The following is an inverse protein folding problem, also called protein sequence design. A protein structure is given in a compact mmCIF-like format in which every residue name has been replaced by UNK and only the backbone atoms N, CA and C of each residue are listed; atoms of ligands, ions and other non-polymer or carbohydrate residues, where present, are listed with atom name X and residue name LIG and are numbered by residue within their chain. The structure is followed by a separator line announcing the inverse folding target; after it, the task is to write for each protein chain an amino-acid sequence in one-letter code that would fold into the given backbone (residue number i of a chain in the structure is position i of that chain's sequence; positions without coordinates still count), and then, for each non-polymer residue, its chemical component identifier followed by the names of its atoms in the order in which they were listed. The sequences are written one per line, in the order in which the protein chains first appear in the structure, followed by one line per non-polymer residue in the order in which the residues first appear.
data_IF_454639780969
#
_entry.id   IF_454639780969
#
_cell.length_a   1.000
_cell.length_b   1.000
_cell.length_c   1.000
_cell.angle_alpha   90.00
_cell.angle_beta   90.00
_cell.angle_gamma   90.00
#
_symmetry.space_group_name_H-M   'P 1'
#
loop_
_entity.id
_entity.type
_entity.pdbx_description
1 polymer ?
#
# COMPACT_ATOMS: atom_id res chain seq x y z
N UNK A 1 -11.55 10.88 5.82
CA UNK A 1 -10.85 9.01 6.38
C UNK A 1 -10.34 9.10 7.33
N UNK A 2 -10.02 8.51 8.30
CA UNK A 2 -8.85 8.41 9.12
C UNK A 2 -7.47 7.54 8.31
N UNK A 3 -6.39 7.91 8.16
CA UNK A 3 -5.49 7.27 8.12
C UNK A 3 -5.61 5.93 8.31
N UNK A 4 -5.79 5.53 9.47
CA UNK A 4 -5.89 3.89 10.01
C UNK A 4 -7.15 3.17 8.74
N UNK A 5 -8.10 3.63 8.36
CA UNK A 5 -8.74 3.27 7.48
C UNK A 5 -8.34 3.06 6.18
N UNK A 6 -7.60 4.34 5.52
CA UNK A 6 -7.21 4.23 4.59
C UNK A 6 -6.19 2.63 4.19
N UNK A 7 -5.21 2.85 5.25
CA UNK A 7 -4.17 1.11 5.75
C UNK A 7 -5.02 -0.04 4.85
N UNK A 8 -6.07 0.20 5.69
CA UNK A 8 -7.24 -1.24 5.81
C UNK A 8 -7.48 -1.52 4.58
N UNK A 9 -8.17 0.02 3.77
CA UNK A 9 -8.13 -0.42 2.33
C UNK A 9 -7.19 -0.84 1.34
N UNK A 10 -6.04 -0.55 1.97
CA UNK A 10 -4.58 -0.78 1.26
C UNK A 10 -4.64 -2.43 1.71
N UNK A 11 -4.42 -2.90 2.93
CA UNK A 11 -4.37 -4.23 2.86
C UNK A 11 -5.37 -5.26 2.57
N UNK A 12 -6.55 -4.57 2.45
CA UNK A 12 -7.52 -5.28 1.85
C UNK A 12 -7.36 -5.75 0.43
N UNK A 13 -7.03 -4.63 -0.04
CA UNK A 13 -6.14 -4.33 -2.23
C UNK A 13 -5.47 -5.40 -2.04
N UNK A 14 -4.44 -5.65 -1.34
CA UNK A 14 -3.09 -6.86 -1.42
C UNK A 14 -3.34 -8.01 -1.62
N UNK A 15 -4.41 -8.16 -0.90
CA UNK A 15 -5.16 -9.78 -0.96
C UNK A 15 -5.86 -10.05 -1.90
N UNK A 16 -6.84 -9.04 -3.06
CA UNK A 16 -7.58 -9.45 -4.16
C UNK A 16 -6.51 -9.49 -4.93
N UNK A 17 -6.06 -10.81 -5.43
CA UNK A 17 -5.47 -11.96 -6.78
C UNK A 17 -6.21 -11.26 -7.89
N UNK A 18 -5.64 -10.50 -8.43
CA UNK A 18 -5.88 -10.72 -9.82
C UNK A 18 -5.76 -11.32 -10.85
N UNK A 19 -6.72 -12.13 -11.88
CA UNK A 19 -6.56 -13.23 -12.25
C UNK A 19 -5.66 -12.80 -13.44
N UNK A 20 -4.76 -13.05 -14.05
CA UNK A 20 -3.51 -12.86 -15.17
C UNK A 20 -3.07 -11.40 -14.62
N UNK A 21 -2.77 -11.48 -13.58
CA UNK A 21 -1.79 -10.85 -13.52
C UNK A 21 -0.06 -11.25 -13.34
N UNK A 22 0.68 -10.41 -14.04
CA UNK A 22 2.08 -11.08 -14.80
C UNK A 22 3.24 -10.62 -13.29
N UNK A 23 2.68 -10.68 -11.88
CA UNK A 23 3.56 -10.58 -10.69
C UNK A 23 3.94 -8.72 -10.41
N UNK A 24 3.05 -7.71 -11.29
CA UNK A 24 3.60 -6.54 -11.24
C UNK A 24 2.71 -5.76 -11.12
N UNK A 25 1.33 -6.07 -10.75
CA UNK A 25 -0.10 -4.96 -10.60
C UNK A 25 -0.36 -4.36 -9.35
N UNK A 26 0.22 -5.37 -8.32
CA UNK A 26 0.53 -4.43 -7.15
C UNK A 26 1.49 -3.38 -6.80
N UNK A 27 2.60 -3.79 -7.45
CA UNK A 27 3.37 -2.64 -7.57
C UNK A 27 3.01 -1.61 -7.85
N UNK A 28 2.26 -1.76 -9.15
CA UNK A 28 2.16 -0.22 -10.06
C UNK A 28 1.19 0.75 -9.25
N UNK A 29 -0.18 -0.57 -8.51
CA UNK A 29 -1.63 0.03 -7.91
C UNK A 29 -0.70 0.72 -6.91
N UNK A 30 -0.31 0.24 -6.08
CA UNK A 30 -0.40 0.38 -5.08
C UNK A 30 0.62 2.04 -4.92
N UNK A 31 1.77 2.32 -5.23
CA UNK A 31 2.80 3.07 -6.14
C UNK A 31 1.86 4.12 -6.67
N UNK A 32 1.00 3.89 -7.69
CA UNK A 32 -0.10 5.11 -7.99
C UNK A 32 -0.73 5.54 -6.73
N UNK A 33 -1.70 4.54 -6.06
CA UNK A 33 -2.26 5.41 -5.02
C UNK A 33 -1.89 6.44 -3.97
N UNK A 34 -0.39 5.72 -3.46
CA UNK A 34 0.09 6.41 -2.65
C UNK A 34 0.93 7.85 -2.95
N UNK A 35 0.68 8.07 -4.46
CA UNK A 35 1.37 9.00 -4.99
C UNK A 35 0.11 9.81 -4.85
N UNK A 36 -1.36 9.52 -5.05
CA UNK A 36 -2.10 10.37 -4.76
C UNK A 36 -2.47 10.80 -3.35
N UNK A 37 -2.65 10.09 -2.25
CA UNK A 37 -2.74 10.05 -1.24
C UNK A 37 -1.71 10.75 -0.30
N UNK A 38 -0.51 10.77 -1.33
CA UNK A 38 0.82 11.84 -0.09
C UNK A 38 0.27 13.34 -0.05
N UNK A 39 -0.52 13.91 -0.72
CA UNK A 39 -1.41 14.98 -0.96
C UNK A 39 -1.84 15.50 -0.08
N UNK A 40 -2.52 14.85 0.73
CA UNK A 40 -3.71 14.59 2.53
C UNK A 40 -3.07 14.25 3.39
N UNK A 41 -2.40 12.95 2.94
CA UNK A 41 -1.69 12.17 4.08
C UNK A 41 -0.13 12.33 4.40
N UNK A 42 0.33 13.17 5.71
CA UNK A 42 1.42 13.00 5.61
C UNK A 42 2.55 11.30 5.75
N UNK A 43 1.57 10.38 6.24
CA UNK A 43 1.59 9.16 6.57
C UNK A 43 1.65 8.33 4.87
N UNK A 44 1.01 8.77 4.50
CA UNK A 44 1.13 8.49 3.18
C UNK A 44 2.80 8.56 2.57
N UNK A 45 3.15 9.68 2.97
CA UNK A 45 4.65 10.12 2.22
C UNK A 45 5.57 9.24 2.59
N UNK A 46 5.75 8.86 4.26
CA UNK A 46 6.42 7.90 4.79
C UNK A 46 6.61 6.15 4.13
N UNK A 47 5.19 5.79 4.15
CA UNK A 47 4.92 4.88 3.13
C UNK A 47 5.30 4.82 2.29
N UNK A 48 4.83 5.71 1.13
CA UNK A 48 5.35 5.77 0.01
C UNK A 48 6.94 5.27 0.05
N UNK A 49 7.58 6.46 0.61
CA UNK A 49 9.03 6.23 0.86
C UNK A 49 9.60 4.83 0.72
N UNK A 50 9.20 3.68 1.52
CA UNK A 50 8.92 2.51 2.60
C UNK A 50 9.45 1.82 0.57
N UNK A 51 7.68 1.46 0.35
CA UNK A 51 7.99 0.98 -0.92
C UNK A 51 8.24 1.48 -2.40
N UNK A 52 8.41 2.24 -2.02
CA UNK A 52 9.06 2.80 -3.81
C UNK A 52 10.09 2.10 -4.58
N UNK A 53 11.09 1.39 -3.48
CA UNK A 53 12.01 0.72 -3.48
C UNK A 53 11.73 -1.00 -4.04
N UNK A 54 10.95 -1.17 -3.87
CA UNK A 54 9.83 -2.68 -3.85
C UNK A 54 9.92 -2.55 -5.29
N UNK A 55 9.97 -3.82 -5.94
CA UNK A 55 9.79 -4.20 -7.56
C UNK A 55 9.48 -5.46 -7.44
N UNK A 56 8.57 -5.82 -6.62
CA UNK A 56 7.82 -7.21 -7.12
C UNK A 56 6.36 -6.79 -5.55
N UNK A 57 5.36 -7.50 -6.58
CA UNK A 57 3.73 -8.05 -5.63
C UNK A 57 4.08 -8.36 -4.65
N UNK A 58 4.86 -9.62 -4.38
CA UNK A 58 4.80 -10.04 -2.99
C UNK A 58 5.32 -8.78 -1.99
N UNK A 59 6.50 -8.54 -1.93
CA UNK A 59 7.05 -7.77 -1.09
C UNK A 59 6.28 -6.60 -0.64
N UNK A 60 5.66 -5.73 -1.36
CA UNK A 60 4.70 -4.50 -1.33
C UNK A 60 3.84 -4.87 -0.73
N UNK A 61 2.96 -6.44 -1.02
CA UNK A 61 2.09 -7.27 -0.30
C UNK A 61 2.28 -7.10 0.89
N UNK A 62 3.48 -7.73 1.58
CA UNK A 62 4.28 -7.72 2.64
C UNK A 62 4.53 -6.36 3.88
N UNK A 63 4.71 -5.50 2.85
CA UNK A 63 4.79 -4.11 3.83
C UNK A 63 3.95 -3.48 3.93
N UNK A 64 2.73 -3.16 3.13
CA UNK A 64 1.46 -2.99 3.31
C UNK A 64 0.59 -3.70 4.47
N UNK A 65 1.10 -5.47 4.22
CA UNK A 65 0.31 -6.04 5.47
C UNK A 65 0.75 -5.72 6.99
N UNK A 66 2.11 -5.38 7.08
CA UNK A 66 2.91 -5.57 8.61
C UNK A 66 2.82 -4.18 9.07
N UNK A 67 2.10 -3.28 8.79
CA UNK A 67 1.39 -2.02 9.33
C UNK A 67 0.34 -2.22 10.03
N UNK A 68 0.53 -2.22 11.45
CA UNK A 68 -0.24 -2.41 12.83
C UNK A 68 -0.76 -1.20 12.65
N UNK A 69 -2.25 -1.17 12.43
CA UNK A 69 -3.53 -0.62 12.44
C UNK A 69 -3.51 0.25 13.64
N UNK A 70 -3.95 -0.86 14.96
CA UNK A 70 -4.06 -0.98 16.46
C UNK A 70 -3.58 0.49 16.68
N UNK A 71 -1.75 0.89 16.27
CA UNK A 71 -0.71 1.20 16.75
C UNK A 71 -0.98 2.78 15.74
N UNK A 72 -1.90 3.01 14.96
CA UNK A 72 -2.16 4.13 14.24
C UNK A 72 -3.26 5.30 15.12
N UNK A 73 -3.83 4.54 15.98
CA UNK A 73 -5.26 5.14 16.63
C UNK A 73 -4.87 5.98 17.55
#
# INVERSE_FOLDING_TARGET
MPWPEVVALLQKYTRLEKQGDTGLYHVARIKQWLSYLRKEYDEATELFQHVRVLNNSHDIARAIQAIDIDKLR
#
